data_IF_975132830697
#
_entry.id   IF_975132830697
#
_cell.length_a   1.000
_cell.length_b   1.000
_cell.length_c   1.000
_cell.angle_alpha   90.00
_cell.angle_beta   90.00
_cell.angle_gamma   90.00
#
_symmetry.space_group_name_H-M   'P 1'
#
loop_
_entity.id
_entity.type
_entity.pdbx_description
1 polymer ?
#
# COMPACT_ATOMS: atom_id res chain seq x y z
N UNK A 1 7.01 -45.43 30.53
CA UNK A 1 6.65 -45.51 28.88
C UNK A 1 6.25 -44.24 29.35
N UNK A 2 6.59 -43.29 28.30
CA UNK A 2 7.18 -41.90 27.82
C UNK A 2 6.46 -40.48 28.03
N UNK A 3 6.35 -39.89 28.68
CA UNK A 3 5.44 -38.45 28.60
C UNK A 3 6.17 -37.46 27.43
N UNK A 4 5.83 -37.72 26.34
CA UNK A 4 5.94 -37.07 24.67
C UNK A 4 5.69 -35.36 25.44
N UNK A 5 6.41 -34.69 25.84
CA UNK A 5 7.05 -33.53 25.94
C UNK A 5 6.43 -32.89 24.33
N UNK A 6 5.21 -32.63 24.53
CA UNK A 6 5.12 -31.78 22.89
C UNK A 6 5.40 -30.55 23.31
N UNK A 7 6.55 -30.29 22.96
CA UNK A 7 7.13 -29.03 22.59
C UNK A 7 6.56 -28.10 21.62
N UNK A 8 5.34 -27.36 21.86
CA UNK A 8 4.53 -26.66 20.70
C UNK A 8 5.87 -25.72 19.94
N UNK A 9 6.28 -25.99 19.39
CA UNK A 9 7.21 -24.87 17.96
C UNK A 9 6.17 -23.88 18.25
N UNK A 10 6.73 -22.20 18.32
CA UNK A 10 5.90 -21.27 18.40
C UNK A 10 5.30 -21.36 16.25
N UNK A 11 4.35 -21.13 15.90
CA UNK A 11 4.39 -20.98 14.40
C UNK A 11 5.51 -20.18 13.84
N UNK A 12 5.35 -19.62 12.65
CA UNK A 12 6.23 -18.83 12.27
C UNK A 12 5.28 -17.48 11.99
N UNK A 13 4.28 -18.06 11.98
CA UNK A 13 2.87 -16.77 11.73
C UNK A 13 3.10 -15.86 12.89
N UNK A 14 3.09 -16.62 14.66
CA UNK A 14 3.37 -15.61 15.61
C UNK A 14 4.50 -14.67 15.79
N UNK A 15 5.47 -15.13 15.24
CA UNK A 15 7.18 -14.41 15.10
C UNK A 15 7.28 -13.70 14.38
N UNK A 16 5.89 -12.95 13.44
CA UNK A 16 6.20 -11.92 12.20
C UNK A 16 5.97 -10.90 12.90
N UNK A 17 4.92 -10.41 13.70
CA UNK A 17 4.55 -9.36 14.22
C UNK A 17 5.60 -8.39 15.11
N UNK A 18 6.64 -9.40 15.41
CA UNK A 18 7.07 -8.61 16.28
C UNK A 18 9.23 -9.10 15.95
N UNK A 19 9.46 -9.35 14.65
CA UNK A 19 10.32 -9.59 14.54
C UNK A 19 11.55 -8.87 14.67
N UNK A 20 11.33 -7.15 14.33
CA UNK A 20 12.26 -5.99 14.75
C UNK A 20 12.60 -6.13 16.52
N UNK A 21 11.40 -6.40 16.73
CA UNK A 21 11.96 -5.72 18.31
C UNK A 21 12.49 -7.03 19.01
N UNK A 22 12.43 -8.24 18.16
CA UNK A 22 13.27 -9.38 18.53
C UNK A 22 14.61 -9.37 18.27
N UNK A 23 14.74 -8.55 17.37
CA UNK A 23 16.53 -8.21 16.30
C UNK A 23 16.87 -7.01 17.69
N UNK A 24 15.83 -6.21 18.14
CA UNK A 24 16.58 -5.15 18.57
C UNK A 24 17.42 -5.50 20.34
N UNK A 25 16.45 -7.14 20.46
CA UNK A 25 17.03 -7.19 22.21
C UNK A 25 18.53 -8.08 22.21
N UNK A 26 18.82 -8.29 20.50
CA UNK A 26 19.89 -8.90 20.09
C UNK A 26 20.96 -7.97 19.62
N UNK A 27 21.09 -7.35 19.00
CA UNK A 27 21.60 -6.31 18.00
C UNK A 27 22.14 -4.89 19.21
N UNK A 28 22.76 -4.60 19.89
CA UNK A 28 23.13 -3.90 20.63
C UNK A 28 23.24 -2.45 19.83
N UNK A 29 22.52 -1.39 19.87
CA UNK A 29 22.87 -0.13 18.61
C UNK A 29 21.45 -0.07 18.07
N UNK A 30 20.81 -1.29 17.54
CA UNK A 30 19.03 -1.30 16.32
C UNK A 30 18.25 -0.71 17.94
N UNK A 31 17.55 0.08 17.33
CA UNK A 31 16.66 0.61 18.57
C UNK A 31 15.34 0.40 17.50
N UNK A 32 14.28 -0.31 17.87
CA UNK A 32 13.10 -0.99 17.34
C UNK A 32 12.04 0.51 17.21
N UNK A 33 11.72 1.37 17.94
CA UNK A 33 11.33 2.62 18.66
C UNK A 33 11.39 3.40 17.09
N UNK A 34 12.70 3.52 16.67
CA UNK A 34 13.50 4.35 15.58
C UNK A 34 13.47 3.54 14.32
N UNK A 35 12.76 2.32 13.95
CA UNK A 35 13.39 1.37 12.78
C UNK A 35 12.28 1.99 11.85
N UNK A 36 12.54 2.25 10.70
CA UNK A 36 11.30 2.51 10.03
C UNK A 36 11.81 1.44 8.21
N UNK A 37 10.79 1.44 8.31
CA UNK A 37 10.76 -0.03 7.50
C UNK A 37 10.05 0.57 5.99
N UNK A 38 10.80 1.54 5.24
CA UNK A 38 10.37 2.20 3.86
C UNK A 38 10.04 1.61 2.85
N UNK A 39 10.22 -0.50 3.22
CA UNK A 39 9.33 -1.37 2.14
C UNK A 39 7.70 -1.36 2.77
N UNK A 40 7.82 -1.10 4.16
CA UNK A 40 6.18 -1.30 4.68
C UNK A 40 5.27 -0.14 3.91
N UNK A 41 6.28 0.94 4.00
CA UNK A 41 5.40 2.56 3.28
C UNK A 41 5.11 2.22 2.32
N UNK A 42 6.20 1.74 1.61
CA UNK A 42 5.42 1.54 -0.14
C UNK A 42 4.59 0.87 -0.39
N UNK A 43 4.59 -0.39 0.01
CA UNK A 43 3.34 -1.35 0.20
C UNK A 43 2.12 -1.01 0.61
N UNK A 44 2.06 -0.17 1.76
CA UNK A 44 1.02 0.32 2.04
C UNK A 44 0.04 1.17 1.17
N UNK A 45 1.07 2.24 0.61
CA UNK A 45 1.25 3.05 -0.57
C UNK A 45 0.22 2.49 -1.94
N UNK A 46 0.98 0.87 -1.86
CA UNK A 46 0.60 0.52 -3.36
C UNK A 46 -0.81 0.11 -3.24
N UNK A 47 -0.51 -0.39 -1.70
CA UNK A 47 -2.24 -1.07 -1.50
C UNK A 47 -3.81 -0.35 -1.86
N UNK A 48 -3.08 1.02 -1.00
CA UNK A 48 -4.04 2.34 -1.45
C UNK A 48 -4.44 2.49 -2.50
N UNK A 49 -3.46 2.54 -3.49
CA UNK A 49 -4.14 2.64 -5.02
C UNK A 49 -4.37 1.74 -5.64
N UNK A 50 -4.26 0.55 -4.96
CA UNK A 50 -4.46 -0.82 -5.66
C UNK A 50 -6.09 -1.15 -5.37
N UNK A 51 -6.57 -0.50 -3.95
CA UNK A 51 -7.73 -1.03 -3.56
C UNK A 51 -8.64 0.25 -2.84
N UNK A 52 -9.11 1.19 -3.94
CA UNK A 52 -9.47 2.53 -3.40
C UNK A 52 -10.84 2.38 -2.86
N UNK A 53 -11.38 1.38 -2.91
CA UNK A 53 -12.81 1.10 -2.40
C UNK A 53 -12.56 1.02 -0.76
N UNK A 54 -11.88 -0.62 -0.52
CA UNK A 54 -11.73 -1.25 0.84
C UNK A 54 -10.71 0.15 1.59
N UNK A 55 -9.70 0.85 0.93
CA UNK A 55 -9.18 1.75 1.51
C UNK A 55 -10.06 2.95 2.47
N UNK A 56 -11.08 3.69 1.41
CA UNK A 56 -11.85 4.54 1.77
C UNK A 56 -12.83 3.83 3.18
N UNK A 57 -13.70 2.56 3.15
CA UNK A 57 -14.42 1.92 4.27
C UNK A 57 -13.35 1.95 5.32
N UNK A 58 -11.94 1.53 5.19
CA UNK A 58 -11.31 1.46 6.23
C UNK A 58 -10.65 2.85 6.68
N UNK A 59 -10.98 3.81 6.30
CA UNK A 59 -10.33 5.14 6.27
C UNK A 59 -8.79 5.81 6.55
N UNK A 60 -8.70 4.54 5.55
CA UNK A 60 -6.98 4.65 5.22
C UNK A 60 -6.51 6.02 4.16
N UNK A 61 -7.37 6.03 3.24
CA UNK A 61 -7.15 6.99 2.29
C UNK A 61 -8.02 8.04 2.78
N UNK A 62 -7.02 9.56 2.67
CA UNK A 62 -8.81 10.64 2.33
C UNK A 62 -9.12 10.59 1.91
N UNK A 63 -10.65 10.90 2.27
CA UNK A 63 -11.80 10.95 1.08
C UNK A 63 -11.48 12.06 0.38
N UNK A 64 -11.17 11.87 -0.88
CA UNK A 64 -10.94 13.07 -1.80
C UNK A 64 -12.00 12.06 -2.73
N UNK A 65 -13.18 12.71 -2.77
CA UNK A 65 -14.67 12.91 -3.44
C UNK A 65 -13.95 13.79 -4.38
N UNK A 66 -13.29 12.70 -5.40
CA UNK A 66 -13.36 13.25 -6.79
C UNK A 66 -13.53 12.01 -8.01
N UNK A 67 -15.20 11.99 -8.14
CA UNK A 67 -15.41 11.71 -9.01
C UNK A 67 -14.84 12.63 -10.05
N UNK A 68 -14.09 12.52 -11.03
CA UNK A 68 -14.56 13.28 -12.05
C UNK A 68 -15.32 12.77 -13.38
N UNK A 69 -16.52 12.91 -13.24
CA UNK A 69 -17.65 12.95 -13.82
C UNK A 69 -17.28 14.03 -15.29
N UNK A 70 -15.93 14.08 -15.13
CA UNK A 70 -15.22 14.90 -16.81
C UNK A 70 -15.39 14.03 -18.04
N UNK A 71 -15.93 13.33 -18.37
CA UNK A 71 -16.08 13.30 -20.45
C UNK A 71 -16.20 14.46 -20.42
N UNK A 72 -15.41 14.85 -20.82
CA UNK A 72 -14.85 15.29 -21.89
C UNK A 72 -14.65 15.57 -23.60
N UNK A 73 -15.56 14.51 -24.29
CA UNK A 73 -15.43 14.54 -25.33
C UNK A 73 -14.35 15.32 -26.48
N UNK A 74 -13.68 14.26 -27.33
CA UNK A 74 -12.60 14.88 -27.72
C UNK A 74 -13.68 15.85 -29.27
N UNK A 75 -13.24 17.05 -29.35
CA UNK A 75 -13.66 18.22 -30.11
C UNK A 75 -13.22 17.64 -31.40
N UNK A 76 -14.17 17.10 -32.02
CA UNK A 76 -13.58 16.72 -33.62
C UNK A 76 -13.84 17.94 -34.48
N UNK A 77 -12.72 18.75 -34.37
CA UNK A 77 -13.27 19.91 -35.24
C UNK A 77 -13.10 19.27 -37.11
N UNK A 78 -14.05 19.24 -37.41
CA UNK A 78 -14.41 18.68 -38.75
C UNK A 78 -15.16 19.97 -39.19
N UNK A 79 -14.98 20.35 -40.49
CA UNK A 79 -15.09 21.27 -41.18
C UNK A 79 -14.48 22.80 -40.91
N UNK A 80 -13.91 23.93 -42.45
CA UNK A 80 -14.46 23.89 -43.97
C UNK A 80 -12.72 24.34 -44.85
N UNK A 81 -12.76 23.31 -45.80
CA UNK A 81 -11.80 23.68 -46.67
C UNK A 81 -12.08 25.50 -47.51
N UNK A 82 -12.00 25.91 -49.00
CA UNK A 82 -10.65 26.62 -49.10
C UNK A 82 -11.34 27.64 -49.37
N UNK A 83 -9.63 28.84 -49.54
CA UNK A 83 -9.86 29.69 -50.55
C UNK A 83 -8.32 30.24 -50.42
N UNK A 84 -8.14 29.74 -51.59
CA UNK A 84 -7.87 30.45 -53.06
C UNK A 84 -6.97 31.67 -52.79
N UNK A 85 -5.82 31.70 -53.56
CA UNK A 85 -4.93 33.34 -54.07
C UNK A 85 -5.69 34.59 -54.29
N UNK A 86 -5.05 35.43 -54.18
CA UNK A 86 -4.53 35.82 -55.46
C UNK A 86 -2.98 36.06 -55.50
#
# INVERSE_FOLDING_TARGET
MSDTMRRSVPSKAARAVHDVDALAQKLPGLDAARYFDSQADEEYRAALTRWPVMARLMKLAPCETVFSDEVAEPLIAVENAPAASP
#
